data_IF_583624321166
#
_entry.id   IF_583624321166
#
_cell.length_a   1.000
_cell.length_b   1.000
_cell.length_c   1.000
_cell.angle_alpha   90.00
_cell.angle_beta   90.00
_cell.angle_gamma   90.00
#
_symmetry.space_group_name_H-M   'P 1'
#
loop_
_entity.id
_entity.type
_entity.pdbx_description
1 polymer ?
#
# COMPACT_ATOMS: atom_id res chain seq x y z
N UNK A 1 -56.40 16.38 -4.19
CA UNK A 1 -54.99 16.67 -3.90
C UNK A 1 -54.03 16.49 -2.38
N UNK A 2 -54.50 16.46 -1.28
CA UNK A 2 -54.32 16.15 -0.15
C UNK A 2 -53.58 15.14 0.19
N UNK A 3 -53.97 13.55 -0.46
CA UNK A 3 -53.99 12.62 0.04
C UNK A 3 -52.38 12.13 -0.89
N UNK A 4 -52.03 12.29 -2.07
CA UNK A 4 -51.36 12.29 -3.18
C UNK A 4 -49.44 12.81 -2.01
N UNK A 5 -49.74 14.03 -1.74
CA UNK A 5 -48.24 15.01 -0.50
C UNK A 5 -47.91 14.13 0.45
N UNK A 6 -49.25 13.63 1.32
CA UNK A 6 -49.28 12.30 2.25
C UNK A 6 -48.33 11.11 2.06
N UNK A 7 -48.50 10.77 0.91
CA UNK A 7 -47.75 9.59 0.55
C UNK A 7 -46.30 9.69 -0.06
N UNK A 8 -46.43 10.47 -0.98
CA UNK A 8 -45.07 11.11 -1.27
C UNK A 8 -43.73 11.83 -0.13
N UNK A 9 -44.82 12.00 1.27
CA UNK A 9 -43.78 12.60 2.35
C UNK A 9 -43.27 11.62 2.94
N UNK A 10 -44.46 10.19 3.54
CA UNK A 10 -44.30 9.00 3.57
C UNK A 10 -43.11 8.34 2.86
N UNK A 11 -43.37 8.14 1.85
CA UNK A 11 -42.32 7.46 0.67
C UNK A 11 -40.89 8.03 0.61
N UNK A 12 -40.69 9.45 0.68
CA UNK A 12 -39.74 10.02 1.26
C UNK A 12 -38.60 9.67 2.50
N UNK A 13 -39.95 9.33 3.20
CA UNK A 13 -38.98 9.61 4.98
C UNK A 13 -38.75 8.04 4.72
N UNK A 14 -39.40 7.38 4.13
CA UNK A 14 -38.93 5.91 4.19
C UNK A 14 -37.52 5.06 3.25
N UNK A 15 -37.37 6.05 1.99
CA UNK A 15 -36.16 6.49 1.23
C UNK A 15 -34.55 6.98 2.25
N UNK A 16 -35.30 8.18 3.08
CA UNK A 16 -34.34 8.72 3.99
C UNK A 16 -33.11 7.90 4.83
N UNK A 17 -34.50 6.78 5.28
CA UNK A 17 -33.97 5.94 6.48
C UNK A 17 -33.48 4.55 5.66
N UNK A 18 -33.58 4.10 4.99
CA UNK A 18 -32.91 3.25 3.91
C UNK A 18 -31.49 3.28 3.88
N UNK A 19 -31.41 4.57 3.14
CA UNK A 19 -29.82 5.21 2.94
C UNK A 19 -29.03 5.46 4.27
N UNK A 20 -29.73 6.27 5.15
CA UNK A 20 -29.10 6.14 6.80
C UNK A 20 -28.67 4.38 7.05
N UNK A 21 -29.48 3.72 6.98
CA UNK A 21 -29.89 2.11 7.06
C UNK A 21 -28.30 2.29 6.54
N UNK A 22 -28.67 1.78 5.24
CA UNK A 22 -27.21 1.03 4.23
C UNK A 22 -26.22 1.87 4.62
N UNK A 23 -25.56 3.10 5.25
CA UNK A 23 -24.33 3.97 4.73
C UNK A 23 -23.94 3.20 6.63
N UNK A 24 -24.97 3.12 7.71
CA UNK A 24 -25.01 2.77 8.66
C UNK A 24 -23.82 1.40 8.69
N UNK A 25 -24.38 0.68 7.74
CA UNK A 25 -23.88 -0.84 7.43
C UNK A 25 -22.25 -0.63 6.89
N UNK A 26 -22.22 0.10 5.80
CA UNK A 26 -21.07 0.50 5.24
C UNK A 26 -19.96 1.06 6.28
N UNK A 27 -20.24 1.31 7.08
CA UNK A 27 -19.00 1.84 8.30
C UNK A 27 -18.90 0.34 9.42
N UNK A 28 -19.74 -0.42 9.47
CA UNK A 28 -19.33 -1.28 10.27
C UNK A 28 -18.77 -2.54 9.64
N UNK A 29 -18.23 -2.56 8.25
CA UNK A 29 -17.17 -3.51 7.29
C UNK A 29 -15.90 -3.15 7.16
N UNK A 30 -16.06 -1.22 7.49
CA UNK A 30 -14.58 -0.76 6.96
C UNK A 30 -13.75 -1.30 8.31
N UNK A 31 -13.14 -2.55 8.36
CA UNK A 31 -11.77 -2.64 9.50
C UNK A 31 -10.81 -2.03 8.61
N UNK A 32 -10.73 -0.59 9.50
CA UNK A 32 -9.08 0.25 9.34
C UNK A 32 -7.83 -0.99 9.93
N UNK A 33 -7.63 -1.57 9.30
CA UNK A 33 -6.07 -2.40 9.80
C UNK A 33 -5.28 -1.23 9.62
N UNK A 34 -4.82 -0.95 10.87
CA UNK A 34 -3.97 -0.28 11.19
C UNK A 34 -2.76 -1.24 11.32
N UNK A 35 -1.34 -0.80 10.40
CA UNK A 35 0.09 -1.59 10.35
C UNK A 35 0.28 -1.28 12.14
N UNK A 36 -0.43 -2.28 13.32
CA UNK A 36 0.02 -2.63 14.58
C UNK A 36 1.62 -2.53 14.11
N UNK A 37 2.95 -1.45 14.72
CA UNK A 37 4.29 -1.72 14.92
C UNK A 37 4.22 -2.84 16.29
N UNK A 38 3.90 -3.88 15.86
CA UNK A 38 4.56 -5.22 16.97
C UNK A 38 5.91 -4.56 17.32
N UNK A 39 5.88 -3.95 18.55
CA UNK A 39 6.34 -3.57 19.38
C UNK A 39 7.56 -4.93 19.87
N UNK A 40 8.05 -5.33 18.67
CA UNK A 40 9.12 -6.46 18.76
C UNK A 40 9.67 -6.95 20.34
N UNK A 41 9.05 -7.69 20.63
CA UNK A 41 9.24 -8.87 21.55
C UNK A 41 10.82 -8.90 22.28
N UNK A 42 11.21 -8.60 23.36
CA UNK A 42 12.66 -8.22 23.79
C UNK A 42 13.04 -9.94 23.23
N UNK A 43 14.01 -10.47 22.40
CA UNK A 43 14.36 -11.68 22.07
C UNK A 43 15.19 -12.11 23.41
N UNK A 44 14.63 -13.48 23.09
CA UNK A 44 14.98 -14.53 24.41
C UNK A 44 16.88 -14.80 24.20
N UNK A 45 17.10 -15.54 25.16
CA UNK A 45 18.65 -16.06 24.54
C UNK A 45 18.92 -17.06 23.38
N UNK A 46 17.80 -17.64 23.60
CA UNK A 46 17.54 -18.96 22.91
C UNK A 46 17.89 -18.58 21.25
N UNK A 47 17.01 -17.61 21.05
CA UNK A 47 16.68 -16.56 19.72
C UNK A 47 18.02 -16.04 19.34
N UNK A 48 18.68 -15.20 20.22
CA UNK A 48 19.88 -14.68 19.96
C UNK A 48 21.05 -15.35 19.46
N UNK A 49 20.82 -16.75 20.15
CA UNK A 49 21.93 -17.86 20.16
C UNK A 49 22.21 -18.55 18.59
N UNK A 50 21.01 -18.58 18.12
CA UNK A 50 20.07 -19.25 16.54
C UNK A 50 20.65 -17.98 15.84
N UNK A 51 20.61 -16.66 16.29
CA UNK A 51 20.65 -15.81 15.01
C UNK A 51 22.33 -15.54 14.77
N UNK A 52 22.93 -15.98 15.78
CA UNK A 52 24.68 -15.83 16.00
C UNK A 52 24.96 -17.22 15.17
N UNK A 53 24.55 -18.41 15.67
CA UNK A 53 24.82 -19.59 15.08
C UNK A 53 24.72 -19.80 13.55
N UNK A 54 23.65 -18.85 12.87
CA UNK A 54 23.10 -19.14 11.81
C UNK A 54 23.44 -18.02 10.92
N UNK A 55 24.12 -17.05 11.34
CA UNK A 55 24.55 -15.68 10.97
C UNK A 55 24.49 -15.48 9.79
N UNK A 56 25.80 -16.13 8.97
CA UNK A 56 26.03 -16.78 7.42
C UNK A 56 25.08 -17.14 6.38
N UNK A 57 24.26 -18.14 6.91
CA UNK A 57 22.97 -18.61 6.35
C UNK A 57 22.12 -17.42 5.77
N UNK A 58 21.45 -16.93 7.35
CA UNK A 58 20.00 -15.76 7.13
C UNK A 58 21.31 -14.29 6.60
N UNK A 59 22.35 -14.15 6.42
CA UNK A 59 22.77 -12.95 5.53
C UNK A 59 22.95 -13.97 4.19
N UNK A 60 22.86 -14.96 3.53
CA UNK A 60 22.73 -14.81 2.54
C UNK A 60 21.30 -15.49 1.84
N UNK A 61 20.67 -15.85 2.75
CA UNK A 61 19.01 -16.15 2.10
C UNK A 61 18.59 -14.77 2.48
N UNK A 62 18.72 -13.65 3.13
CA UNK A 62 18.68 -12.37 2.93
C UNK A 62 19.22 -11.48 1.27
N UNK A 63 20.01 -11.48 1.44
CA UNK A 63 20.66 -11.13 0.08
C UNK A 63 19.87 -11.99 -1.15
N UNK A 64 19.77 -12.88 -1.14
CA UNK A 64 18.95 -13.77 -2.25
C UNK A 64 17.35 -13.05 -2.01
N UNK A 65 16.83 -12.75 -1.36
CA UNK A 65 15.76 -12.34 -1.06
C UNK A 65 15.85 -10.93 -1.74
N UNK A 66 16.83 -10.16 -1.25
CA UNK A 66 16.63 -8.65 -1.84
C UNK A 66 16.85 -8.85 -3.20
N UNK A 67 17.75 -9.76 -4.57
CA UNK A 67 17.80 -9.83 -5.40
C UNK A 67 16.75 -10.21 -5.99
N UNK A 68 16.11 -10.96 -5.18
CA UNK A 68 14.52 -11.85 -6.25
C UNK A 68 13.52 -10.37 -5.93
N UNK A 69 13.45 -9.98 -5.31
CA UNK A 69 12.56 -8.50 -5.04
C UNK A 69 12.69 -7.19 -5.46
N UNK A 70 14.04 -7.02 -5.56
CA UNK A 70 14.80 -6.00 -6.50
C UNK A 70 14.53 -5.89 -8.17
N UNK A 71 15.00 -7.52 -9.03
CA UNK A 71 13.92 -7.72 -9.87
C UNK A 71 12.67 -7.38 -10.50
N UNK A 72 12.19 -7.79 -9.72
CA UNK A 72 10.25 -8.32 -9.58
C UNK A 72 9.91 -6.96 -9.69
N UNK A 73 10.29 -6.03 -8.24
CA UNK A 73 9.62 -4.52 -8.26
C UNK A 73 10.34 -3.49 -9.35
N UNK A 74 11.51 -3.61 -9.82
CA UNK A 74 11.91 -3.10 -10.98
C UNK A 74 11.34 -3.28 -12.28
N UNK A 75 10.70 -4.22 -12.76
CA UNK A 75 10.10 -4.74 -13.39
C UNK A 75 8.62 -4.08 -13.11
N UNK A 76 8.13 -4.25 -12.19
CA UNK A 76 6.70 -3.86 -12.14
C UNK A 76 6.31 -1.97 -12.25
N UNK A 77 7.82 -1.42 -11.70
CA UNK A 77 7.89 -0.26 -11.51
C UNK A 77 8.12 0.53 -13.46
N UNK A 78 8.71 -0.30 -13.84
CA UNK A 78 9.15 0.01 -15.33
C UNK A 78 7.31 0.08 -15.96
N UNK A 79 6.21 -1.24 -15.40
CA UNK A 79 5.20 -1.09 -16.58
C UNK A 79 4.51 -0.23 -15.91
N UNK A 80 4.36 0.08 -14.13
CA UNK A 80 3.81 1.57 -13.73
C UNK A 80 4.46 3.11 -14.46
N UNK A 81 5.15 2.50 -14.86
CA UNK A 81 5.60 3.83 -15.53
C UNK A 81 5.35 4.05 -17.15
N UNK A 82 5.39 3.57 -17.75
CA UNK A 82 4.60 2.90 -18.79
C UNK A 82 3.02 3.69 -19.09
N UNK A 83 2.64 2.75 -18.10
CA UNK A 83 0.94 3.10 -17.72
C UNK A 83 0.91 4.86 -17.25
N UNK A 84 1.33 5.28 -17.12
CA UNK A 84 1.30 6.45 -15.78
C UNK A 84 1.83 7.69 -16.94
N UNK A 85 2.96 7.18 -17.54
CA UNK A 85 3.76 8.44 -19.06
C UNK A 85 3.02 8.30 -20.26
N UNK A 86 3.68 6.73 -20.78
CA UNK A 86 3.37 6.38 -21.62
C UNK A 86 1.89 6.21 -22.13
N UNK A 87 0.77 5.97 -21.43
CA UNK A 87 -0.88 6.07 -21.99
C UNK A 87 -1.64 7.10 -21.19
N UNK A 88 -1.54 7.40 -19.75
CA UNK A 88 -2.29 7.84 -18.72
C UNK A 88 -2.35 9.61 -19.38
N UNK A 89 -0.85 9.98 -18.86
CA UNK A 89 -0.49 10.87 -19.51
C UNK A 89 -0.84 11.67 -20.96
N UNK A 90 -0.25 10.94 -21.95
CA UNK A 90 -0.75 10.84 -23.17
C UNK A 90 -2.51 10.96 -24.06
N UNK A 91 -3.21 10.52 -22.57
CA UNK A 91 -4.26 10.19 -23.25
C UNK A 91 -4.92 11.60 -22.56
N UNK A 92 -4.71 12.20 -21.46
CA UNK A 92 -5.13 13.34 -21.01
C UNK A 92 -4.34 14.04 -21.98
N UNK A 93 -3.74 14.54 -22.02
CA UNK A 93 -2.64 15.48 -23.28
C UNK A 93 -3.92 15.42 -25.05
N UNK A 94 -4.08 14.27 -25.07
CA UNK A 94 -5.22 14.25 -26.40
C UNK A 94 -6.45 14.35 -26.57
N UNK A 95 -7.32 14.74 -25.44
CA UNK A 95 -8.53 14.64 -24.58
C UNK A 95 -8.30 16.71 -24.84
N UNK A 96 -7.34 17.14 -24.21
CA UNK A 96 -7.22 18.51 -23.69
C UNK A 96 -7.31 19.10 -24.84
N UNK A 97 -6.00 18.56 -26.35
CA UNK A 97 -5.89 19.09 -27.95
C UNK A 97 -7.31 19.06 -28.61
N UNK A 98 -8.07 18.19 -27.77
CA UNK A 98 -9.29 17.99 -29.00
C UNK A 98 -10.47 18.55 -28.35
N UNK A 99 -10.15 19.94 -27.19
CA UNK A 99 -11.07 20.41 -26.37
C UNK A 99 -12.15 19.53 -25.76
N UNK A 100 -11.96 18.60 -24.88
CA UNK A 100 -13.01 17.73 -24.51
C UNK A 100 -12.11 18.34 -23.13
N UNK A 101 -12.76 17.87 -22.17
CA UNK A 101 -12.68 17.96 -20.73
C UNK A 101 -13.20 16.67 -20.18
N UNK A 102 -11.97 16.07 -19.29
CA UNK A 102 -12.56 14.58 -18.44
C UNK A 102 -12.05 15.01 -17.41
N UNK A 103 -12.39 15.66 -16.22
CA UNK A 103 -11.88 15.37 -15.17
C UNK A 103 -11.98 13.98 -14.17
N UNK A 104 -12.47 13.17 -14.87
CA UNK A 104 -12.48 11.80 -14.14
C UNK A 104 -11.57 11.28 -14.31
N UNK A 105 -11.13 11.05 -15.72
CA UNK A 105 -9.88 10.78 -16.08
C UNK A 105 -8.47 11.13 -16.03
N UNK A 106 -8.24 12.55 -15.40
CA UNK A 106 -7.60 13.31 -15.12
C UNK A 106 -7.30 13.29 -13.46
N UNK A 107 -8.53 12.79 -13.11
CA UNK A 107 -8.60 12.73 -11.10
C UNK A 107 -8.14 11.05 -11.16
N UNK A 108 -8.28 10.13 -12.10
CA UNK A 108 -8.11 8.72 -12.28
C UNK A 108 -6.18 8.73 -12.73
N UNK A 109 -5.61 9.31 -13.41
CA UNK A 109 -4.34 9.64 -13.61
C UNK A 109 -3.91 10.17 -12.30
N UNK A 110 -4.18 10.81 -11.20
CA UNK A 110 -3.66 11.22 -10.76
C UNK A 110 -3.53 10.55 -9.40
N UNK A 111 -4.56 9.86 -9.01
CA UNK A 111 -4.40 8.94 -7.96
C UNK A 111 -3.87 7.84 -8.77
N UNK A 112 -3.55 7.04 -9.82
CA UNK A 112 -2.65 6.27 -10.00
C UNK A 112 -1.13 6.74 -9.76
N UNK A 113 -1.03 8.02 -10.43
CA UNK A 113 0.59 8.56 -9.94
C UNK A 113 0.83 8.55 -8.70
N UNK A 114 -0.39 8.91 -7.69
CA UNK A 114 0.03 8.69 -6.49
C UNK A 114 0.45 7.65 -5.35
N UNK A 115 -0.34 6.55 -5.83
CA UNK A 115 -0.46 4.94 -6.00
C UNK A 115 1.26 4.51 -6.43
N UNK A 116 1.92 4.79 -7.60
CA UNK A 116 2.67 4.73 -7.74
C UNK A 116 3.84 5.59 -7.12
N UNK A 117 3.67 6.59 -6.87
CA UNK A 117 5.02 7.39 -6.08
C UNK A 117 4.63 6.54 -4.63
N UNK A 118 3.23 6.15 -3.98
CA UNK A 118 3.33 5.19 -2.77
C UNK A 118 4.76 4.24 -2.72
N UNK A 119 4.06 3.39 -3.86
CA UNK A 119 5.04 2.10 -4.26
C UNK A 119 6.38 2.36 -4.36
N UNK A 120 6.92 3.13 -5.10
CA UNK A 120 8.33 3.40 -4.93
C UNK A 120 8.73 4.30 -3.96
N UNK A 121 8.72 4.56 -3.22
CA UNK A 121 9.11 5.48 -1.86
C UNK A 121 9.15 3.86 -1.01
N UNK A 122 7.91 2.83 -0.57
CA UNK A 122 7.70 2.21 0.05
C UNK A 122 8.89 1.04 -0.18
N UNK A 123 9.74 0.96 -1.67
CA UNK A 123 10.12 -0.14 -2.02
C UNK A 123 11.95 0.59 -1.83
N UNK A 124 11.98 2.31 -2.07
CA UNK A 124 13.15 2.35 -1.55
C UNK A 124 13.33 2.57 -0.01
N UNK A 125 12.23 2.41 0.73
CA UNK A 125 12.58 2.25 2.65
C UNK A 125 12.94 1.04 2.44
N UNK A 126 12.33 0.08 1.97
CA UNK A 126 12.23 -1.34 2.40
C UNK A 126 13.99 -1.84 1.55
N UNK A 127 14.32 -1.25 0.61
CA UNK A 127 15.34 -1.61 0.04
C UNK A 127 16.82 -1.48 0.83
N UNK A 128 16.37 0.11 1.23
CA UNK A 128 17.20 0.66 2.06
C UNK A 128 17.49 0.05 3.56
N UNK A 129 16.19 -0.20 4.56
CA UNK A 129 16.52 -1.36 5.48
C UNK A 129 16.86 -2.79 5.58
N UNK A 130 16.75 -3.45 4.38
CA UNK A 130 16.94 -4.77 4.10
C UNK A 130 18.94 -4.65 3.63
N UNK A 131 18.80 -3.73 2.96
CA UNK A 131 20.55 -3.24 2.76
C UNK A 131 21.44 -3.26 4.08
N UNK A 132 20.56 -2.57 4.58
CA UNK A 132 21.40 -1.95 6.11
C UNK A 132 21.61 -3.17 7.07
N UNK A 133 20.57 -4.16 6.96
CA UNK A 133 20.79 -5.36 7.58
C UNK A 133 21.37 -6.44 7.03
N UNK A 134 21.55 -6.51 5.84
CA UNK A 134 22.43 -6.93 4.79
C UNK A 134 23.94 -7.41 5.34
N UNK A 135 24.01 -6.22 5.87
CA UNK A 135 25.20 -5.69 6.19
C UNK A 135 26.31 -5.77 7.69
N UNK A 136 25.45 -5.72 8.54
CA UNK A 136 24.93 -6.38 10.15
C UNK A 136 26.07 -7.24 10.04
N UNK A 137 26.70 -7.15 11.31
CA UNK A 137 26.91 -8.32 11.64
C UNK A 137 26.43 -9.03 13.08
N UNK A 138 25.20 -9.89 12.59
CA UNK A 138 24.28 -10.76 13.27
C UNK A 138 25.04 -11.69 14.54
N UNK A 139 26.75 -12.28 14.01
CA UNK A 139 26.85 -12.57 14.98
C UNK A 139 28.04 -12.23 15.98
N UNK A 140 28.53 -10.91 16.05
CA UNK A 140 28.77 -10.25 17.08
C UNK A 140 27.17 -9.30 17.68
N UNK A 141 26.39 -8.91 17.10
CA UNK A 141 25.38 -7.55 17.44
C UNK A 141 23.97 -8.75 17.16
N UNK A 142 23.47 -9.81 17.74
CA UNK A 142 22.76 -10.70 17.55
C UNK A 142 21.40 -10.06 17.54
N UNK A 143 21.42 -9.12 19.02
CA UNK A 143 19.92 -8.35 19.14
C UNK A 143 19.56 -7.10 18.13
N UNK A 144 20.75 -6.55 17.91
CA UNK A 144 20.33 -5.50 17.22
C UNK A 144 20.16 -6.08 15.59
N UNK A 145 20.69 -7.26 15.16
CA UNK A 145 20.07 -7.77 14.07
C UNK A 145 18.75 -7.96 13.99
N UNK A 146 18.29 -8.67 15.11
CA UNK A 146 17.14 -9.04 15.89
C UNK A 146 15.89 -8.27 15.42
N UNK A 147 16.58 -7.04 15.95
CA UNK A 147 15.30 -5.75 16.32
C UNK A 147 15.48 -5.29 14.57
N UNK A 148 16.30 -5.61 14.07
CA UNK A 148 16.04 -5.01 12.64
C UNK A 148 15.28 -6.06 11.29
N UNK A 149 14.94 -7.58 11.92
CA UNK A 149 14.77 -8.53 11.10
C UNK A 149 13.19 -8.85 10.54
#
# INVERSE_FOLDING_TARGET
MRTKLVNFRKKSGFLIVFALCGLLIVMQFSKAVFAEEAAKEKPTDVQLSKISEKCTDLKKDLKKLRSEDALKRVNLGKDYEKISNGLMSNFNARIALNKKNDAGLISLTAEFDENFRYFRDNFQNYERELSELTTQDCAKNPREFYLKL
#
